data_IF_267923442240
#
_entry.id   IF_267923442240
#
_cell.length_a   1.000
_cell.length_b   1.000
_cell.length_c   1.000
_cell.angle_alpha   90.00
_cell.angle_beta   90.00
_cell.angle_gamma   90.00
#
_symmetry.space_group_name_H-M   'P 1'
#
loop_
_entity.id
_entity.type
_entity.pdbx_description
1 polymer ?
#
# COMPACT_ATOMS: atom_id res chain seq x y z
N UNK A 1 -18.14 -0.47 13.89
CA UNK A 1 -16.75 0.27 13.13
C UNK A 1 -16.82 0.47 11.94
N UNK A 2 -17.12 1.99 10.95
CA UNK A 2 -17.03 1.57 9.60
C UNK A 2 -15.31 1.44 9.08
N UNK A 3 -15.51 0.46 7.84
CA UNK A 3 -14.29 -0.06 7.27
C UNK A 3 -14.54 0.42 5.85
N UNK A 4 -13.44 1.09 5.31
CA UNK A 4 -13.67 2.00 4.21
C UNK A 4 -13.74 1.07 3.09
N UNK A 5 -14.36 1.21 2.21
CA UNK A 5 -13.95 0.03 0.43
C UNK A 5 -12.75 0.54 -0.22
N UNK A 6 -11.60 -1.17 -0.77
CA UNK A 6 -10.82 -0.27 -1.63
C UNK A 6 -11.45 -0.54 -3.11
N UNK A 7 -11.76 -0.17 -3.98
CA UNK A 7 -11.36 -0.92 -5.70
C UNK A 7 -10.55 -0.53 -6.52
N UNK A 8 -10.14 -1.66 -6.78
CA UNK A 8 -8.99 -1.89 -7.54
C UNK A 8 -8.93 -2.74 -9.06
N UNK A 9 -8.79 -2.04 -9.52
CA UNK A 9 -8.62 -2.88 -11.13
C UNK A 9 -7.80 -3.94 -11.30
N UNK A 10 -8.32 -5.55 -11.45
CA UNK A 10 -7.06 -6.45 -11.52
C UNK A 10 -5.98 -6.41 -12.07
N UNK A 11 -5.75 -5.51 -13.06
CA UNK A 11 -4.87 -5.32 -13.90
C UNK A 11 -3.93 -4.44 -13.33
N UNK A 12 -4.31 -3.76 -12.13
CA UNK A 12 -3.45 -2.38 -11.51
C UNK A 12 -3.30 -3.38 -10.03
N UNK A 13 -3.66 -4.08 -9.66
CA UNK A 13 -3.04 -4.77 -8.87
C UNK A 13 -1.99 -5.88 -9.14
N UNK A 14 -1.87 -6.23 -10.69
CA UNK A 14 -1.28 -7.61 -11.03
C UNK A 14 -0.17 -6.31 -11.39
N UNK A 15 -0.04 -5.21 -11.71
CA UNK A 15 0.97 -4.17 -11.60
C UNK A 15 1.61 -4.12 -10.67
N UNK A 16 0.80 -3.75 -9.55
CA UNK A 16 1.57 -3.44 -7.95
C UNK A 16 2.40 -4.50 -7.66
N UNK A 17 1.80 -5.89 -8.09
CA UNK A 17 2.83 -6.94 -7.80
C UNK A 17 3.76 -7.14 -8.44
N UNK A 18 3.70 -7.18 -9.76
CA UNK A 18 5.23 -7.35 -10.34
C UNK A 18 6.19 -6.38 -10.37
N UNK A 19 5.29 -5.11 -10.02
CA UNK A 19 6.64 -3.83 -9.58
C UNK A 19 7.34 -4.60 -8.16
N UNK A 20 6.66 -4.42 -7.28
CA UNK A 20 7.22 -4.99 -6.10
C UNK A 20 8.13 -6.12 -5.81
N UNK A 21 8.24 -7.15 -6.92
CA UNK A 21 8.63 -8.50 -6.96
C UNK A 21 10.26 -7.97 -7.50
N UNK A 22 9.83 -7.56 -8.80
CA UNK A 22 11.14 -6.85 -9.53
C UNK A 22 11.77 -5.66 -8.97
N UNK A 23 11.46 -5.40 -7.94
CA UNK A 23 12.34 -4.35 -7.06
C UNK A 23 12.75 -4.61 -6.17
N UNK A 24 12.29 -5.55 -5.59
CA UNK A 24 13.01 -6.28 -4.37
C UNK A 24 14.04 -7.63 -4.78
N UNK A 25 13.77 -8.15 -5.79
CA UNK A 25 14.86 -9.01 -6.16
C UNK A 25 14.66 -10.07 -5.71
N UNK A 26 14.17 -10.33 -5.17
CA UNK A 26 14.25 -11.47 -3.53
C UNK A 26 15.37 -11.28 -2.58
N UNK A 27 15.62 -9.73 -2.50
CA UNK A 27 16.70 -9.69 -0.76
C UNK A 27 16.37 -8.21 -0.48
N UNK A 28 15.52 -7.74 -0.74
CA UNK A 28 14.98 -6.77 0.18
C UNK A 28 13.81 -6.03 -0.12
N UNK A 29 13.13 -5.29 0.87
CA UNK A 29 11.91 -4.77 0.65
C UNK A 29 11.50 -3.87 -0.39
N UNK A 30 10.35 -3.71 -1.25
CA UNK A 30 10.21 -2.68 -1.95
C UNK A 30 9.01 -1.95 -1.36
N UNK A 31 8.49 -0.61 -1.79
CA UNK A 31 7.06 0.05 -1.48
C UNK A 31 6.70 0.44 -3.00
N UNK A 32 5.19 1.15 -2.77
CA UNK A 32 4.26 1.21 -3.93
C UNK A 32 3.36 2.29 -3.39
N UNK A 33 3.00 3.59 -3.65
CA UNK A 33 1.57 4.03 -3.76
C UNK A 33 0.67 3.93 -4.40
N UNK A 34 -0.63 3.63 -4.05
CA UNK A 34 -1.93 3.88 -5.29
C UNK A 34 -2.49 4.95 -4.71
N UNK A 35 -3.26 5.61 -6.23
CA UNK A 35 -3.64 6.90 -6.22
C UNK A 35 -4.74 6.46 -6.55
N UNK A 36 -5.69 7.19 -6.37
CA UNK A 36 -7.36 6.96 -7.29
C UNK A 36 -8.38 8.51 -6.46
N UNK A 37 -9.51 8.36 -6.87
CA UNK A 37 -10.36 9.23 -6.37
C UNK A 37 -11.28 8.15 -4.72
N UNK A 38 -12.10 9.28 -4.72
CA UNK A 38 -12.71 9.09 -3.73
C UNK A 38 -13.08 10.11 -2.67
N UNK A 39 -14.20 10.73 -2.61
CA UNK A 39 -15.09 11.62 -2.12
C UNK A 39 -15.96 11.51 -0.87
N UNK A 40 -15.57 10.00 -0.17
CA UNK A 40 -15.86 9.69 0.76
C UNK A 40 -14.66 8.96 2.10
N UNK A 41 -15.10 9.18 3.36
CA UNK A 41 -14.37 7.82 4.08
C UNK A 41 -14.70 6.23 3.32
N UNK A 42 -15.42 5.96 2.90
CA UNK A 42 -16.44 4.50 2.47
C UNK A 42 -15.71 4.28 1.53
N UNK A 43 -15.54 4.88 0.16
CA UNK A 43 -15.24 3.93 -0.81
C UNK A 43 -14.36 4.87 -1.75
N UNK A 44 -13.24 4.17 -1.89
CA UNK A 44 -11.94 4.52 -3.15
C UNK A 44 -11.72 3.57 -3.92
N UNK A 45 -11.36 4.40 -5.16
CA UNK A 45 -11.51 3.94 -6.31
C UNK A 45 -9.56 3.90 -6.75
N UNK A 46 -9.18 2.88 -6.54
CA UNK A 46 -7.37 3.04 -7.27
C UNK A 46 -7.48 3.33 -8.90
N UNK A 47 -6.58 4.22 -8.87
CA UNK A 47 -6.48 4.34 -10.72
C UNK A 47 -5.11 4.28 -11.48
N UNK A 48 -4.12 4.66 -10.15
CA UNK A 48 -2.71 4.53 -10.33
C UNK A 48 -1.69 3.91 -9.30
N UNK A 49 -0.58 3.50 -10.14
CA UNK A 49 0.02 2.91 -9.13
C UNK A 49 1.80 3.74 -9.29
N UNK A 50 1.97 4.22 -8.65
CA UNK A 50 3.80 4.49 -8.28
C UNK A 50 4.76 3.64 -7.45
N UNK A 51 5.67 3.38 -7.97
CA UNK A 51 6.87 2.73 -7.21
C UNK A 51 7.75 3.89 -6.53
N UNK A 52 8.29 3.41 -5.55
CA UNK A 52 8.87 4.78 -5.11
C UNK A 52 10.24 5.35 -5.59
N UNK A 53 10.97 4.28 -6.31
CA UNK A 53 11.52 4.61 -7.46
C UNK A 53 11.60 5.70 -8.42
N UNK A 54 9.98 5.58 -8.72
CA UNK A 54 9.58 6.45 -9.49
C UNK A 54 9.00 8.29 -9.35
N UNK A 55 9.48 8.07 -7.82
CA UNK A 55 9.54 9.46 -6.64
C UNK A 55 10.93 10.12 -6.34
N UNK A 56 11.89 9.52 -6.68
CA UNK A 56 13.21 10.01 -6.62
C UNK A 56 14.04 9.20 -6.06
N UNK A 57 13.72 8.44 -4.82
CA UNK A 57 14.88 6.95 -4.52
C UNK A 57 13.70 6.12 -3.43
N UNK A 58 14.00 4.74 -3.51
CA UNK A 58 13.47 4.46 -2.28
C UNK A 58 14.77 4.06 -1.25
N UNK A 59 14.61 3.77 -0.53
CA UNK A 59 15.36 3.48 1.11
C UNK A 59 14.93 1.68 1.44
N UNK A 60 15.55 1.23 0.60
CA UNK A 60 15.13 -0.04 0.88
C UNK A 60 16.14 -1.09 1.34
N UNK A 61 15.60 -1.73 2.38
CA UNK A 61 16.90 -2.88 3.11
C UNK A 61 16.13 -4.03 3.13
N UNK A 62 16.83 -5.24 3.49
CA UNK A 62 15.75 -6.81 3.88
C UNK A 62 14.75 -6.39 4.56
N UNK A 63 14.47 -5.30 5.96
CA UNK A 63 13.96 -5.41 6.98
C UNK A 63 13.00 -3.82 6.88
N UNK A 64 13.57 -3.19 5.64
CA UNK A 64 12.53 -1.85 5.93
C UNK A 64 12.34 -1.24 4.59
N UNK A 65 11.12 -0.59 4.29
CA UNK A 65 11.63 0.52 2.96
C UNK A 65 10.49 1.97 3.38
N UNK A 66 11.29 2.75 2.77
CA UNK A 66 10.53 4.25 3.07
C UNK A 66 11.10 5.43 2.10
N UNK A 67 9.62 5.97 2.42
CA UNK A 67 10.07 7.34 0.82
C UNK A 67 10.84 8.20 1.58
N UNK A 68 11.68 8.83 0.69
CA UNK A 68 12.41 9.62 1.33
C UNK A 68 11.67 11.05 1.51
N UNK A 69 12.05 12.41 2.08
CA UNK A 69 11.43 13.75 1.89
C UNK A 69 11.28 14.51 0.60
N UNK A 70 12.26 14.37 -0.28
CA UNK A 70 12.37 14.61 -1.69
C UNK A 70 11.27 13.61 -2.54
N UNK A 71 11.32 12.50 -2.49
CA UNK A 71 10.05 11.68 -3.28
C UNK A 71 8.34 11.87 -2.40
N UNK A 72 8.42 12.58 -0.90
CA UNK A 72 7.66 12.75 -0.36
C UNK A 72 6.75 13.93 -0.74
N UNK A 73 7.67 15.04 -0.94
CA UNK A 73 7.35 16.30 -1.77
C UNK A 73 6.88 16.27 -3.36
N UNK A 74 7.71 15.01 -4.39
CA UNK A 74 7.53 14.82 -5.32
C UNK A 74 5.72 14.26 -5.84
N UNK A 75 5.92 13.32 -4.63
CA UNK A 75 4.32 12.47 -4.60
C UNK A 75 3.25 13.83 -4.40
N UNK A 76 3.45 14.52 -3.61
CA UNK A 76 2.27 15.49 -3.21
C UNK A 76 2.14 16.64 -4.12
N UNK A 77 3.41 16.90 -4.96
CA UNK A 77 2.88 17.48 -5.99
C UNK A 77 2.35 17.50 -7.39
N UNK A 78 2.86 15.74 -7.49
CA UNK A 78 2.00 15.10 -8.70
C UNK A 78 0.19 15.02 -8.19
N UNK A 79 0.41 14.36 -6.86
CA UNK A 79 -1.68 14.75 -6.70
C UNK A 79 -1.95 15.79 -7.11
N UNK A 80 -1.38 16.83 -6.20
CA UNK A 80 -2.37 18.61 -6.37
C UNK A 80 -2.40 18.31 -7.72
N UNK A 81 -0.93 18.41 -9.01
CA UNK A 81 -1.23 18.59 -10.65
C UNK A 81 -2.39 17.40 -11.12
N UNK A 82 -2.52 16.44 -11.23
CA UNK A 82 -3.25 15.08 -11.31
C UNK A 82 -5.10 15.13 -10.40
N UNK A 83 -4.99 15.60 -9.50
CA UNK A 83 -6.56 16.05 -9.08
C UNK A 83 -6.29 14.47 -8.26
N UNK A 84 -6.14 13.51 -7.90
CA UNK A 84 -5.80 12.17 -7.32
C UNK A 84 -5.25 12.56 -6.21
N UNK A 85 -5.80 11.71 -5.16
CA UNK A 85 -5.74 11.36 -3.42
C UNK A 85 -4.90 10.37 -3.59
N UNK A 86 -3.90 10.26 -2.20
CA UNK A 86 -3.16 8.95 -2.01
C UNK A 86 -4.35 8.02 -1.24
N UNK A 87 -4.45 6.77 -1.79
CA UNK A 87 -5.46 5.96 -1.84
C UNK A 87 -4.74 4.60 -0.41
N UNK A 88 -4.23 4.20 -0.94
CA UNK A 88 -2.83 3.10 0.15
C UNK A 88 -1.45 3.14 0.17
N UNK A 89 -0.99 2.75 0.37
CA UNK A 89 0.61 1.87 0.43
C UNK A 89 0.72 0.97 0.24
N UNK A 90 1.48 0.22 -0.45
CA UNK A 90 1.74 -0.69 -0.48
C UNK A 90 3.50 -1.25 -0.40
N UNK A 91 4.26 -2.41 0.80
CA UNK A 91 5.22 -2.22 0.85
C UNK A 91 5.04 -4.37 0.90
N UNK A 92 6.74 -4.69 0.79
CA UNK A 92 6.88 -6.36 0.89
C UNK A 92 7.77 -6.44 2.26
N UNK A 93 7.10 -7.59 2.74
CA UNK A 93 8.04 -8.20 3.69
C UNK A 93 8.73 -9.24 3.58
N UNK A 94 9.86 -9.67 3.94
CA UNK A 94 10.62 -10.39 3.84
C UNK A 94 10.01 -12.12 3.97
N UNK A 95 9.32 -12.13 5.06
CA UNK A 95 8.89 -13.52 5.50
C UNK A 95 7.38 -13.65 5.25
N UNK A 96 6.73 -14.10 5.93
CA UNK A 96 5.33 -14.62 5.80
C UNK A 96 4.50 -14.48 6.39
N UNK A 97 4.85 -12.67 7.37
CA UNK A 97 4.52 -11.94 8.44
C UNK A 97 4.28 -10.87 7.79
N UNK A 98 2.56 -10.51 7.93
CA UNK A 98 2.42 -9.43 7.10
C UNK A 98 1.93 -8.15 8.05
N UNK A 99 1.91 -8.04 9.47
CA UNK A 99 1.12 -7.13 10.21
C UNK A 99 2.34 -6.15 9.84
N UNK A 100 2.15 -5.29 10.75
CA UNK A 100 2.61 -3.47 10.74
C UNK A 100 3.90 -3.80 11.74
N UNK A 101 4.98 -3.78 11.95
CA UNK A 101 6.04 -3.49 12.18
C UNK A 101 5.98 -2.14 13.30
N UNK A 102 6.78 -1.68 14.41
CA UNK A 102 6.86 -0.05 14.77
C UNK A 102 7.51 0.63 14.00
N UNK A 103 8.10 0.05 12.88
CA UNK A 103 9.06 1.09 12.12
C UNK A 103 8.07 1.20 11.08
N UNK A 104 7.35 0.26 10.58
CA UNK A 104 6.48 0.45 9.39
C UNK A 104 5.51 1.54 9.51
N UNK A 105 4.96 1.12 11.44
CA UNK A 105 3.91 2.38 11.66
C UNK A 105 4.17 3.50 11.54
N UNK A 106 5.64 3.83 11.59
CA UNK A 106 6.30 5.48 12.16
C UNK A 106 6.64 5.70 10.30
N UNK A 107 6.58 4.88 9.30
CA UNK A 107 6.79 5.27 8.14
C UNK A 107 5.52 5.61 6.82
N UNK A 108 4.47 5.65 7.83
CA UNK A 108 3.23 5.83 6.93
C UNK A 108 3.21 6.91 6.56
N UNK A 109 2.47 7.34 5.16
CA UNK A 109 2.36 8.10 4.62
C UNK A 109 1.64 8.85 4.48
N UNK A 110 0.42 8.67 5.36
CA UNK A 110 -1.13 8.99 6.09
C UNK A 110 -1.51 8.89 7.22
N UNK A 111 -1.74 9.36 8.04
CA UNK A 111 -2.42 9.17 9.10
C UNK A 111 -3.94 9.36 9.53
N UNK A 112 -4.78 9.65 7.74
CA UNK A 112 -5.97 9.82 8.17
C UNK A 112 -7.02 8.61 7.82
N UNK A 113 -7.75 8.60 8.85
CA UNK A 113 -8.25 7.89 8.67
C UNK A 113 -9.22 7.16 7.36
N UNK A 114 -9.24 5.82 7.28
CA UNK A 114 -9.47 5.43 6.41
C UNK A 114 -8.56 5.15 4.88
N UNK A 115 -6.92 5.50 5.24
CA UNK A 115 -6.28 5.46 4.88
C UNK A 115 -5.57 3.36 4.68
N UNK A 116 -5.22 3.16 3.80
CA UNK A 116 -5.05 1.55 3.27
C UNK A 116 -3.56 1.54 3.12
N UNK A 117 -3.24 -0.02 4.19
CA UNK A 117 -1.87 0.16 4.38
C UNK A 117 -1.74 -1.29 3.93
N UNK A 118 -0.88 -2.09 3.07
CA UNK A 118 -0.96 -3.44 2.25
C UNK A 118 0.16 -4.06 2.31
N UNK A 119 0.76 -5.31 2.88
CA UNK A 119 1.78 -5.99 3.66
C UNK A 119 2.11 -7.18 2.36
N UNK A 120 2.68 -6.95 1.18
CA UNK A 120 2.48 -8.70 0.61
C UNK A 120 3.67 -9.50 0.90
N UNK A 121 3.54 -10.82 1.66
CA UNK A 121 4.77 -11.53 2.04
C UNK A 121 5.95 -12.22 0.80
N UNK A 122 7.08 -12.01 1.98
CA UNK A 122 7.89 -13.20 1.02
C UNK A 122 8.82 -12.19 -0.23
N UNK A 123 8.89 -10.86 -0.02
CA UNK A 123 9.61 -9.57 -1.02
C UNK A 123 8.32 -10.00 -2.36
N UNK A 124 7.36 -9.88 -1.98
CA UNK A 124 6.57 -9.90 -3.36
C UNK A 124 6.10 -11.18 -4.24
N UNK A 125 7.24 -12.09 -3.74
CA UNK A 125 6.86 -13.29 -4.68
C UNK A 125 5.60 -14.73 -5.15
N UNK A 126 5.50 -15.16 -6.11
CA UNK A 126 4.51 -16.06 -5.98
C UNK A 126 4.16 -16.59 -4.81
N UNK A 127 3.04 -17.63 -4.71
CA UNK A 127 1.72 -17.41 -5.49
C UNK A 127 0.85 -16.04 -4.71
N UNK A 128 -0.17 -14.80 -5.27
CA UNK A 128 -0.16 -13.68 -4.85
C UNK A 128 -1.73 -14.60 -4.41
N UNK A 129 -1.95 -15.46 -3.08
CA UNK A 129 -3.05 -15.63 -2.63
C UNK A 129 -3.62 -14.19 -1.35
N UNK A 130 -4.62 -13.98 -1.38
CA UNK A 130 -5.31 -12.50 -1.10
C UNK A 130 -5.23 -12.87 0.39
N UNK A 131 -5.24 -14.29 0.84
CA UNK A 131 -5.74 -14.68 2.02
C UNK A 131 -4.00 -14.66 2.96
N UNK A 132 -2.57 -14.41 2.18
CA UNK A 132 -1.77 -14.43 2.84
C UNK A 132 -1.16 -12.93 2.55
N UNK A 133 -2.02 -11.93 2.50
CA UNK A 133 -1.49 -10.20 2.18
C UNK A 133 -2.49 -9.78 3.33
N UNK A 134 -1.35 -9.07 4.03
CA UNK A 134 -1.59 -7.83 4.80
C UNK A 134 -2.66 -6.74 4.61
N UNK A 135 -3.60 -6.44 5.10
CA UNK A 135 -4.65 -5.56 4.62
C UNK A 135 -4.90 -4.51 6.31
N UNK A 136 -4.53 -3.81 6.12
CA UNK A 136 -5.07 -2.58 7.16
C UNK A 136 -5.23 -1.39 7.01
N UNK A 137 -6.36 -1.04 7.93
CA UNK A 137 -6.66 0.16 7.59
C UNK A 137 -6.54 1.48 8.94
N UNK A 138 -6.08 2.73 8.40
CA UNK A 138 -6.16 3.81 9.50
C UNK A 138 -7.68 3.92 10.36
N UNK A 139 -7.44 3.98 11.87
CA UNK A 139 -8.42 4.12 12.40
C UNK A 139 -8.43 5.43 13.17
N UNK A 140 -9.07 6.02 13.86
CA UNK A 140 -8.59 7.16 15.26
C UNK A 140 -7.36 6.77 16.19
N UNK A 141 -7.52 5.41 16.38
CA UNK A 141 -6.55 5.38 17.71
C UNK A 141 -5.67 4.14 16.90
N UNK A 142 -4.87 4.34 15.95
CA UNK A 142 -3.97 3.26 15.16
C UNK A 142 -4.53 2.24 13.52
N UNK A 143 -3.83 1.41 13.59
CA UNK A 143 -4.05 0.54 12.79
C UNK A 143 -4.51 -0.57 13.13
N UNK A 144 -5.86 -1.48 12.41
CA UNK A 144 -6.52 -2.48 12.23
C UNK A 144 -6.18 -3.34 11.11
N UNK A 145 -5.75 -4.38 11.32
CA UNK A 145 -5.19 -5.14 10.43
C UNK A 145 -6.96 -6.11 10.27
N UNK A 146 -7.12 -6.34 9.00
CA UNK A 146 -8.41 -6.89 8.38
C UNK A 146 -8.10 -8.27 8.62
N UNK A 147 -9.17 -9.38 8.93
CA UNK A 147 -9.62 -10.37 9.16
C UNK A 147 -10.22 -10.90 7.69
N UNK A 148 -10.11 -11.83 7.35
CA UNK A 148 -10.30 -12.86 5.34
C UNK A 148 -12.15 -12.12 5.69
N UNK A 149 -12.66 -12.40 6.23
CA UNK A 149 -14.33 -11.78 6.12
C UNK A 149 -14.65 -10.04 6.02
N UNK A 150 -13.60 -9.50 6.83
CA UNK A 150 -13.65 -7.71 6.35
C UNK A 150 -13.07 -7.55 4.74
N UNK A 151 -11.77 -8.22 4.75
CA UNK A 151 -11.14 -7.98 3.88
C UNK A 151 -12.45 -8.48 2.28
N UNK A 152 -12.99 -9.38 2.23
CA UNK A 152 -13.54 -10.11 1.13
C UNK A 152 -15.03 -8.81 0.93
N UNK A 153 -15.56 -8.52 1.92
CA UNK A 153 -16.00 -7.20 2.36
C UNK A 153 -16.10 -5.89 1.39
N UNK A 154 -14.59 -6.05 1.79
CA UNK A 154 -13.71 -4.69 1.75
C UNK A 154 -13.25 -4.28 0.70
N UNK A 155 -12.22 -5.05 -0.21
CA UNK A 155 -11.20 -5.49 -0.96
C UNK A 155 -12.01 -5.89 -1.72
N UNK A 156 -12.14 -5.17 -3.46
CA UNK A 156 -12.83 -5.29 -4.69
C UNK A 156 -11.71 -5.37 -5.76
N UNK A 157 -11.58 -5.92 -5.97
CA UNK A 157 -10.87 -6.72 -7.65
C UNK A 157 -12.01 -6.45 -8.62
N UNK A 158 -11.78 -6.04 -9.61
CA UNK A 158 -13.04 -5.84 -10.52
C UNK A 158 -11.96 -5.67 -11.80
#
# INVERSE_FOLDING_TARGET
MEISHLHIPLNLWEQVHLLLRDRGAGQRESGAVILGTGNSTRARIASKVLGYHELCDDRATDVFVELSEAGKLKLYSQLEREKLQLVAMVHTHPGGWVGLSPIDQSNQLSSRVGFWSIVLPHFGKQPWDLDLVGFHIRQNRGWHQLAQEERALTFHLA
#
